data_IF_303706964281
#
_entry.id   IF_303706964281
#
_cell.length_a   1.000
_cell.length_b   1.000
_cell.length_c   1.000
_cell.angle_alpha   90.00
_cell.angle_beta   90.00
_cell.angle_gamma   90.00
#
_symmetry.space_group_name_H-M   'P 1'
#
loop_
_entity.id
_entity.type
_entity.pdbx_description
1 polymer ?
#
# COMPACT_ATOMS: atom_id res chain seq x y z
N UNK A 1 -19.17 -21.34 23.24
CA UNK A 1 -18.97 -20.65 24.72
C UNK A 1 -17.42 -19.82 24.44
N UNK A 2 -16.94 -18.59 25.45
CA UNK A 2 -16.18 -18.14 24.67
C UNK A 2 -15.24 -19.06 25.58
N UNK A 3 -13.75 -19.21 24.96
CA UNK A 3 -12.38 -20.08 25.18
C UNK A 3 -11.49 -19.12 25.36
N UNK A 4 -11.00 -19.69 25.98
CA UNK A 4 -9.52 -18.48 26.68
C UNK A 4 -8.56 -19.27 25.65
N UNK A 5 -7.85 -18.19 25.22
CA UNK A 5 -6.45 -18.40 24.26
C UNK A 5 -5.08 -17.62 24.65
N UNK A 6 -4.63 -18.50 25.45
CA UNK A 6 -3.43 -17.93 26.10
C UNK A 6 -2.56 -18.09 25.35
N UNK A 7 -2.67 -18.42 24.04
CA UNK A 7 -1.47 -17.67 23.04
C UNK A 7 -1.44 -17.06 22.37
N UNK A 8 -2.28 -15.94 22.63
CA UNK A 8 -2.55 -14.80 22.13
C UNK A 8 -1.18 -13.39 22.26
N UNK A 9 -0.90 -13.04 21.18
CA UNK A 9 0.53 -11.98 22.18
C UNK A 9 -0.24 -10.87 22.13
N UNK A 10 -1.17 -10.59 21.49
CA UNK A 10 -2.13 -8.99 21.48
C UNK A 10 -3.06 -9.09 23.35
N UNK A 11 -2.45 -7.63 23.87
CA UNK A 11 -2.76 -7.67 25.27
C UNK A 11 -4.37 -6.96 25.09
N UNK A 12 -4.53 -6.55 24.44
CA UNK A 12 -6.03 -6.03 24.22
C UNK A 12 -6.80 -7.04 23.81
N UNK A 13 -6.49 -8.03 23.02
CA UNK A 13 -7.28 -9.62 22.77
C UNK A 13 -7.36 -10.07 24.12
N UNK A 14 -6.08 -10.36 24.74
CA UNK A 14 -6.28 -11.19 26.47
C UNK A 14 -6.98 -10.72 27.09
N UNK A 15 -7.45 -8.98 27.38
CA UNK A 15 -8.13 -8.59 27.95
C UNK A 15 -9.57 -8.82 27.87
N UNK A 16 -9.70 -8.46 26.01
CA UNK A 16 -11.67 -8.85 26.34
C UNK A 16 -12.07 -9.93 26.27
N UNK A 17 -10.73 -10.96 26.10
CA UNK A 17 -10.96 -12.61 26.47
C UNK A 17 -11.40 -12.75 27.78
N UNK A 18 -10.81 -12.12 28.72
CA UNK A 18 -10.95 -12.02 30.06
C UNK A 18 -12.70 -11.63 30.70
N UNK A 19 -13.08 -10.56 30.03
CA UNK A 19 -14.15 -9.99 30.07
C UNK A 19 -15.34 -10.99 29.58
N UNK A 20 -15.24 -11.61 28.33
CA UNK A 20 -15.96 -12.36 28.16
C UNK A 20 -16.02 -13.56 28.98
N UNK A 21 -15.52 -13.94 29.90
CA UNK A 21 -15.38 -15.23 30.27
C UNK A 21 -16.24 -14.71 31.88
N UNK A 22 -15.82 -13.92 31.92
CA UNK A 22 -16.23 -13.50 33.37
C UNK A 22 -17.95 -13.33 33.26
N UNK A 23 -18.46 -12.79 32.07
CA UNK A 23 -19.84 -12.44 31.58
C UNK A 23 -20.36 -13.34 31.20
N UNK A 24 -20.95 -14.41 31.07
CA UNK A 24 -21.61 -15.96 30.43
C UNK A 24 -22.68 -15.09 29.99
N UNK A 25 -23.40 -14.30 30.27
CA UNK A 25 -24.74 -13.69 29.42
C UNK A 25 -24.50 -12.94 28.22
N UNK A 26 -23.05 -12.34 27.71
CA UNK A 26 -22.70 -11.96 26.68
C UNK A 26 -22.76 -12.40 25.48
N UNK A 27 -23.42 -12.61 24.66
CA UNK A 27 -23.00 -12.85 23.28
C UNK A 27 -22.43 -12.32 22.47
N UNK A 28 -21.70 -12.90 21.77
CA UNK A 28 -21.08 -12.36 20.32
C UNK A 28 -21.25 -12.97 18.89
N UNK A 29 -22.25 -12.06 18.01
CA UNK A 29 -22.46 -12.10 16.62
C UNK A 29 -21.66 -11.52 15.42
N UNK A 30 -21.23 -12.08 14.81
CA UNK A 30 -20.72 -11.39 13.58
C UNK A 30 -21.53 -10.88 12.34
N UNK A 31 -21.70 -9.51 12.13
CA UNK A 31 -22.87 -9.51 11.27
C UNK A 31 -21.86 -8.37 9.88
N UNK A 32 -22.45 -9.03 8.86
CA UNK A 32 -20.99 -8.25 7.88
C UNK A 32 -22.07 -6.41 7.80
N UNK A 33 -21.02 -5.64 6.74
CA UNK A 33 -20.77 -4.39 6.82
C UNK A 33 -21.44 -4.06 5.69
N UNK A 34 -22.06 -2.87 6.07
CA UNK A 34 -22.41 -2.26 4.79
C UNK A 34 -23.38 -2.53 3.98
N UNK A 35 -24.67 -3.15 5.01
CA UNK A 35 -25.94 -4.05 4.93
C UNK A 35 -27.47 -2.91 5.22
N UNK A 36 -27.34 -2.03 5.62
CA UNK A 36 -28.19 -1.26 5.73
C UNK A 36 -28.87 -1.59 7.44
N UNK A 37 -28.00 -2.53 8.46
CA UNK A 37 -28.61 -2.49 9.49
C UNK A 37 -27.92 -0.88 10.60
N UNK A 38 -28.69 -0.35 10.93
CA UNK A 38 -28.79 0.94 11.59
C UNK A 38 -27.95 0.55 12.80
N UNK A 39 -28.20 -0.21 13.62
CA UNK A 39 -26.98 0.10 14.46
C UNK A 39 -25.65 -0.29 14.17
N UNK A 40 -25.44 -1.22 13.33
CA UNK A 40 -23.77 -1.66 12.88
C UNK A 40 -23.52 0.00 12.09
N UNK A 41 -24.15 0.26 11.53
CA UNK A 41 -24.10 1.88 10.34
C UNK A 41 -23.41 2.66 11.34
N UNK A 42 -24.40 3.11 12.51
CA UNK A 42 -24.43 3.86 13.39
C UNK A 42 -22.64 3.89 14.18
N UNK A 43 -22.62 2.44 14.44
CA UNK A 43 -21.64 2.40 15.27
C UNK A 43 -20.75 2.46 14.54
N UNK A 44 -20.07 1.86 12.77
CA UNK A 44 -19.55 2.11 11.84
C UNK A 44 -18.57 3.61 12.00
N UNK A 45 -20.12 4.44 11.53
CA UNK A 45 -20.05 5.91 11.67
C UNK A 45 -19.07 6.28 12.68
N UNK A 46 -19.55 6.12 13.98
CA UNK A 46 -18.91 6.59 15.02
C UNK A 46 -17.37 6.26 15.13
N UNK A 47 -16.77 5.27 14.73
CA UNK A 47 -15.65 5.02 14.64
C UNK A 47 -14.58 5.62 13.58
N UNK A 48 -15.63 6.20 12.07
CA UNK A 48 -15.39 6.92 11.58
C UNK A 48 -14.64 8.53 11.96
N UNK A 49 -15.60 9.06 12.44
CA UNK A 49 -15.48 10.79 13.52
C UNK A 49 -14.52 10.11 14.40
N UNK A 50 -14.43 9.44 14.86
CA UNK A 50 -13.74 9.11 16.07
C UNK A 50 -12.10 9.42 15.61
N UNK A 51 -11.90 8.86 14.24
CA UNK A 51 -10.33 8.27 13.88
C UNK A 51 -10.40 9.85 12.98
N UNK A 52 -11.23 10.93 13.02
CA UNK A 52 -10.80 12.03 12.56
C UNK A 52 -10.87 13.19 13.36
N UNK A 53 -11.74 12.85 14.54
CA UNK A 53 -11.56 13.71 15.71
C UNK A 53 -10.79 13.45 16.68
N UNK A 54 -10.63 12.50 16.55
CA UNK A 54 -9.59 11.53 17.78
C UNK A 54 -8.23 12.29 17.81
N UNK A 55 -7.38 11.98 19.12
CA UNK A 55 -6.11 12.33 19.19
C UNK A 55 -5.28 11.29 18.32
N UNK A 56 -4.30 11.96 17.43
CA UNK A 56 -3.76 10.98 16.72
C UNK A 56 -2.96 10.38 17.33
N UNK A 57 -3.10 8.93 17.34
CA UNK A 57 -2.15 8.13 17.93
C UNK A 57 -0.50 8.27 17.10
N UNK A 58 0.31 8.70 18.00
CA UNK A 58 1.79 9.41 17.89
C UNK A 58 2.24 8.76 16.73
N UNK A 59 2.61 9.34 15.29
CA UNK A 59 2.87 9.02 14.13
C UNK A 59 4.02 7.69 14.14
N UNK A 60 4.44 7.78 15.13
CA UNK A 60 5.41 6.55 16.03
C UNK A 60 5.34 5.01 15.97
N UNK A 61 3.35 4.70 15.76
CA UNK A 61 2.90 3.83 15.92
C UNK A 61 2.51 3.11 14.30
N UNK A 62 3.09 3.71 13.60
CA UNK A 62 1.87 3.23 12.01
C UNK A 62 2.71 2.08 11.75
N UNK A 63 1.97 0.56 11.38
CA UNK A 63 2.39 -0.31 11.03
C UNK A 63 3.28 -0.56 9.70
N UNK A 64 4.18 -1.14 9.81
CA UNK A 64 5.70 -0.93 8.55
C UNK A 64 5.32 -0.71 7.35
N UNK A 65 4.31 -1.52 7.21
CA UNK A 65 3.22 -1.90 5.97
C UNK A 65 2.64 -0.48 5.22
N UNK A 66 2.39 -0.04 6.42
CA UNK A 66 1.42 1.54 5.67
C UNK A 66 2.39 2.42 5.71
N UNK A 67 3.48 2.58 6.61
CA UNK A 67 4.93 3.11 6.14
C UNK A 67 5.22 3.17 4.96
N UNK A 68 5.54 1.56 4.69
CA UNK A 68 6.06 1.31 3.36
C UNK A 68 5.44 1.72 1.98
N UNK A 69 3.66 1.81 1.84
CA UNK A 69 2.81 2.29 1.10
C UNK A 69 2.90 3.48 0.90
N UNK A 70 2.85 4.43 1.75
CA UNK A 70 3.28 5.78 1.61
C UNK A 70 4.35 6.60 1.20
N UNK A 71 5.51 5.87 1.67
CA UNK A 71 6.85 6.34 1.19
C UNK A 71 6.87 5.71 -0.52
N UNK A 72 6.32 4.70 -0.83
CA UNK A 72 6.03 3.92 -2.60
C UNK A 72 4.94 5.48 -3.22
N UNK A 73 4.20 4.85 -2.27
CA UNK A 73 3.31 6.58 -3.34
C UNK A 73 3.72 8.36 -3.63
N UNK A 74 4.74 8.56 -2.65
CA UNK A 74 5.44 9.67 -2.06
C UNK A 74 6.37 9.91 -3.23
N UNK A 75 7.21 8.50 -3.10
CA UNK A 75 8.37 8.45 -4.76
C UNK A 75 7.86 8.27 -5.72
N UNK A 76 6.76 7.50 -6.09
CA UNK A 76 6.38 7.55 -7.28
C UNK A 76 5.73 8.94 -8.18
N UNK A 77 4.92 9.71 -7.06
CA UNK A 77 4.52 11.16 -7.27
C UNK A 77 5.53 12.32 -8.09
N UNK A 78 6.41 12.19 -6.74
CA UNK A 78 7.69 13.04 -6.90
C UNK A 78 8.68 12.54 -8.42
N UNK A 79 8.83 11.18 -8.67
CA UNK A 79 9.08 10.64 -9.59
C UNK A 79 8.76 11.01 -10.91
N UNK A 80 7.36 10.70 -10.82
CA UNK A 80 6.26 10.57 -12.04
C UNK A 80 6.58 12.83 -12.18
N UNK A 81 6.61 13.32 -11.26
CA UNK A 81 7.15 14.92 -11.54
C UNK A 81 8.24 15.35 -12.09
N UNK A 82 9.26 14.84 -11.79
CA UNK A 82 10.42 14.79 -12.61
C UNK A 82 10.49 14.07 -13.54
N UNK A 83 9.77 12.91 -14.28
CA UNK A 83 9.49 12.65 -15.48
C UNK A 83 9.05 13.58 -16.14
N UNK A 84 7.75 14.13 -15.90
CA UNK A 84 6.82 14.83 -16.52
C UNK A 84 7.87 16.54 -17.13
N UNK A 85 8.44 16.98 -16.16
CA UNK A 85 9.43 18.20 -15.97
C UNK A 85 10.41 18.41 -16.64
N UNK A 86 11.19 16.85 -16.92
CA UNK A 86 12.67 17.35 -17.33
C UNK A 86 12.81 17.34 -18.42
N UNK A 87 13.77 17.53 -19.33
CA UNK A 87 14.19 17.22 -20.86
C UNK A 87 15.22 16.13 -21.11
N UNK A 88 15.40 15.33 -20.13
CA UNK A 88 16.18 14.02 -20.79
C UNK A 88 15.54 12.93 -21.18
N UNK A 89 15.41 12.33 -21.93
CA UNK A 89 14.82 11.16 -22.34
C UNK A 89 13.27 11.04 -22.68
N UNK A 90 13.08 12.39 -23.43
CA UNK A 90 11.77 12.56 -24.05
C UNK A 90 11.51 11.79 -25.16
N UNK A 91 12.34 11.17 -26.00
CA UNK A 91 12.00 10.31 -27.07
C UNK A 91 11.20 9.11 -26.03
N UNK A 92 12.09 8.58 -25.28
CA UNK A 92 11.45 7.55 -24.34
C UNK A 92 9.63 8.02 -23.45
N UNK A 93 9.69 9.33 -22.90
CA UNK A 93 8.50 10.14 -22.29
C UNK A 93 7.15 9.84 -23.71
N UNK A 94 7.43 10.06 -24.76
CA UNK A 94 6.01 9.88 -25.53
C UNK A 94 6.05 8.48 -25.70
N UNK A 95 6.38 7.37 -25.45
CA UNK A 95 6.77 5.81 -25.31
C UNK A 95 5.90 5.66 -24.14
N UNK A 96 5.98 5.85 -23.25
CA UNK A 96 5.76 5.81 -22.05
C UNK A 96 5.80 6.77 -20.78
N UNK A 97 4.73 7.97 -20.92
CA UNK A 97 4.32 9.18 -20.34
C UNK A 97 4.06 8.78 -18.48
N UNK A 98 3.86 7.75 -18.54
CA UNK A 98 3.62 7.59 -16.71
C UNK A 98 4.76 6.67 -16.22
N UNK A 99 5.33 6.67 -15.14
CA UNK A 99 6.30 6.41 -14.14
C UNK A 99 5.72 4.88 -13.66
N UNK A 100 5.93 3.79 -13.12
CA UNK A 100 5.66 2.54 -13.11
C UNK A 100 6.18 1.53 -12.24
N UNK A 101 5.85 0.78 -11.07
CA UNK A 101 7.10 -0.36 -10.62
C UNK A 101 6.67 -1.51 -11.30
N UNK A 102 5.60 -1.65 -11.85
CA UNK A 102 5.38 -2.55 -12.93
C UNK A 102 6.26 -2.88 -13.80
N UNK A 103 6.75 -3.84 -14.45
CA UNK A 103 7.12 -3.85 -15.61
C UNK A 103 6.88 -3.59 -16.73
N UNK A 104 6.94 -2.68 -17.68
CA UNK A 104 5.98 -2.74 -18.84
C UNK A 104 6.71 -3.91 -19.40
N UNK A 105 5.55 -4.28 -20.28
CA UNK A 105 5.86 -5.01 -21.50
C UNK A 105 6.18 -4.42 -22.77
N UNK A 106 7.64 -4.56 -22.74
CA UNK A 106 8.15 -3.33 -24.13
C UNK A 106 7.62 -4.37 -25.73
N UNK A 107 6.89 -3.46 -26.57
CA UNK A 107 6.85 -4.22 -27.78
C UNK A 107 8.31 -3.96 -28.70
N UNK A 108 8.56 -4.65 -29.71
CA UNK A 108 9.92 -4.78 -30.40
C UNK A 108 10.46 -3.17 -30.82
N UNK A 109 9.48 -2.69 -31.51
CA UNK A 109 9.23 -1.11 -32.58
C UNK A 109 9.82 -0.22 -31.16
N UNK A 110 9.15 -0.52 -29.49
CA UNK A 110 10.03 0.56 -28.74
C UNK A 110 11.66 0.44 -28.21
N UNK A 111 11.91 -1.42 -28.21
CA UNK A 111 12.91 -1.50 -27.71
C UNK A 111 13.91 -0.78 -28.81
N UNK A 112 13.62 -0.97 -30.26
CA UNK A 112 14.63 -0.68 -31.42
C UNK A 112 14.19 1.57 -31.19
N UNK A 113 13.06 1.64 -30.75
CA UNK A 113 12.86 3.31 -31.18
C UNK A 113 14.10 4.12 -29.89
N UNK A 114 13.72 2.94 -28.86
CA UNK A 114 14.63 3.86 -27.95
C UNK A 114 16.24 3.52 -27.57
N UNK A 115 16.26 2.95 -28.81
CA UNK A 115 17.89 1.66 -28.85
C UNK A 115 18.24 1.03 -27.81
N UNK A 116 17.29 0.52 -26.82
CA UNK A 116 17.87 -0.10 -25.57
C UNK A 116 17.31 -1.75 -26.21
N UNK A 117 18.09 -2.30 -25.60
CA UNK A 117 18.81 -3.95 -25.82
C UNK A 117 19.88 -4.20 -26.67
N UNK A 118 20.12 -5.45 -27.24
CA UNK A 118 21.48 -6.18 -27.80
C UNK A 118 21.58 -5.28 -28.86
N UNK A 119 21.74 -4.05 -29.23
CA UNK A 119 22.64 -3.15 -30.00
C UNK A 119 24.09 -2.69 -29.44
N UNK A 120 24.73 -3.05 -30.53
CA UNK A 120 26.39 -3.10 -30.50
C UNK A 120 26.40 -1.44 -29.91
N UNK A 121 25.49 -0.38 -29.75
CA UNK A 121 25.94 0.81 -29.66
C UNK A 121 25.41 1.08 -28.20
N UNK A 122 24.27 0.49 -28.09
CA UNK A 122 23.71 0.60 -26.88
C UNK A 122 24.56 -0.25 -25.48
N UNK A 123 24.93 -1.49 -25.72
CA UNK A 123 26.22 -2.55 -25.28
C UNK A 123 27.70 -1.87 -24.98
N UNK A 124 27.83 -0.77 -26.06
CA UNK A 124 28.83 -0.09 -25.75
C UNK A 124 29.08 0.91 -25.15
N UNK A 125 28.16 1.65 -25.09
CA UNK A 125 28.16 3.00 -23.96
C UNK A 125 27.77 2.68 -22.89
N UNK A 126 27.11 1.62 -21.95
CA UNK A 126 26.96 1.03 -20.75
C UNK A 126 28.55 0.28 -20.62
N UNK A 127 29.50 -0.32 -20.90
CA UNK A 127 30.28 -1.12 -21.08
C UNK A 127 30.05 -2.22 -20.71
N UNK A 128 28.97 -2.73 -21.40
CA UNK A 128 28.16 -4.11 -21.31
C UNK A 128 28.74 -4.90 -21.84
N UNK A 129 29.40 -4.75 -22.98
CA UNK A 129 30.44 -5.63 -23.81
C UNK A 129 32.03 -4.93 -23.97
N UNK A 130 32.85 -5.70 -23.88
CA UNK A 130 34.20 -5.31 -23.72
C UNK A 130 34.22 -5.44 -25.25
N UNK A 131 34.80 -4.62 -25.93
CA UNK A 131 35.66 -4.20 -27.03
C UNK A 131 36.98 -5.05 -26.96
#
# INVERSE_FOLDING_TARGET
MASSNSKSTNETARKNFKILLTNPKIKVSWVKSHTGIIGNERADQLAKDAMQHGQPYSLTNLPKPHVKVLFRKSMLEEWQTSWKNGDTGRKIYNIMPSVSLRPTTWIREDVIFSQHGPFPAYLTRFHLRRT
#
